data_IF_417628871299
#
_entry.id   IF_417628871299
#
_cell.length_a   1.000
_cell.length_b   1.000
_cell.length_c   1.000
_cell.angle_alpha   90.00
_cell.angle_beta   90.00
_cell.angle_gamma   90.00
#
_symmetry.space_group_name_H-M   'P 1'
#
loop_
_entity.id
_entity.type
_entity.pdbx_description
1 polymer ?
#
# COMPACT_ATOMS: atom_id res chain seq x y z
N UNK A 1 -22.22 -0.27 -10.85
CA UNK A 1 -22.49 0.79 -10.75
C UNK A 1 -22.22 0.96 -9.40
N UNK A 2 -22.82 0.53 -8.48
CA UNK A 2 -21.90 0.58 -7.04
C UNK A 2 -20.92 0.24 -6.59
N UNK A 3 -20.09 -0.91 -7.46
CA UNK A 3 -18.82 -1.40 -7.29
C UNK A 3 -17.98 -0.17 -8.08
N UNK A 4 -18.54 0.23 -8.82
CA UNK A 4 -17.37 1.18 -9.63
C UNK A 4 -17.55 2.67 -8.27
N UNK A 5 -18.75 3.05 -7.92
CA UNK A 5 -18.72 4.03 -6.84
C UNK A 5 -17.74 3.74 -5.73
N UNK A 6 -18.09 3.07 -5.35
CA UNK A 6 -17.08 2.20 -4.12
C UNK A 6 -16.02 2.50 -4.26
N UNK A 7 -14.73 1.79 -5.54
CA UNK A 7 -13.79 1.74 -5.70
C UNK A 7 -13.49 3.44 -5.84
N UNK A 8 -14.06 3.57 -6.63
CA UNK A 8 -13.73 5.81 -6.55
C UNK A 8 -14.07 6.38 -5.09
N UNK A 9 -14.42 6.14 -4.71
CA UNK A 9 -14.65 6.90 -3.02
C UNK A 9 -13.80 6.18 -1.67
N UNK A 10 -13.39 4.62 -1.95
CA UNK A 10 -12.31 3.77 -1.32
C UNK A 10 -11.20 5.25 -1.40
N UNK A 11 -10.61 4.90 -3.51
CA UNK A 11 -9.67 5.75 -3.61
C UNK A 11 -9.62 7.51 -3.26
N UNK A 12 -10.68 8.14 -3.17
CA UNK A 12 -11.12 9.39 -3.01
C UNK A 12 -10.45 9.29 -1.10
N UNK A 13 -10.82 9.09 -0.31
CA UNK A 13 -10.73 8.80 0.81
C UNK A 13 -9.30 8.40 1.16
N UNK A 14 -9.08 7.40 0.63
CA UNK A 14 -7.38 6.85 0.71
C UNK A 14 -6.54 7.94 0.48
N UNK A 15 -6.21 8.67 -0.73
CA UNK A 15 -5.68 10.05 -1.44
C UNK A 15 -6.05 11.00 0.00
N UNK A 16 -7.10 11.62 0.01
CA UNK A 16 -7.62 12.85 0.94
C UNK A 16 -6.78 12.46 2.48
N UNK A 17 -6.66 11.04 2.56
CA UNK A 17 -5.79 11.08 4.01
C UNK A 17 -4.68 11.12 3.60
N UNK A 18 -4.14 10.63 3.07
CA UNK A 18 -2.49 10.11 2.66
C UNK A 18 -1.78 12.04 2.48
N UNK A 19 -3.01 12.59 1.40
CA UNK A 19 -2.24 14.13 1.01
C UNK A 19 -2.28 14.95 2.43
N UNK A 20 -3.53 15.07 2.64
CA UNK A 20 -3.84 15.99 3.89
C UNK A 20 -2.83 15.78 5.41
N UNK A 21 -2.90 14.43 5.25
CA UNK A 21 -1.58 14.30 6.74
C UNK A 21 -0.13 14.86 5.78
N UNK A 22 0.56 14.57 4.91
CA UNK A 22 1.63 15.52 4.16
C UNK A 22 1.40 16.54 3.92
N UNK A 23 0.63 17.40 3.15
CA UNK A 23 0.59 18.58 3.57
C UNK A 23 0.41 19.65 4.87
N UNK A 24 -0.44 18.76 5.52
CA UNK A 24 -0.28 19.19 7.39
C UNK A 24 1.36 19.38 7.82
N UNK A 25 2.27 18.29 7.72
CA UNK A 25 3.58 18.37 8.21
C UNK A 25 4.20 19.50 7.12
N UNK A 26 4.08 19.88 6.18
CA UNK A 26 4.83 20.88 5.63
C UNK A 26 3.84 21.73 6.46
N UNK A 27 2.75 22.63 6.66
CA UNK A 27 1.80 23.32 7.04
C UNK A 27 2.21 23.71 8.28
N UNK A 28 2.50 22.58 9.30
CA UNK A 28 3.06 23.14 10.47
C UNK A 28 3.91 23.41 11.13
N UNK A 29 5.18 22.91 10.68
CA UNK A 29 6.77 23.29 10.07
C UNK A 29 6.80 24.20 9.72
N UNK A 30 6.13 24.82 8.64
CA UNK A 30 6.22 25.95 8.09
C UNK A 30 5.88 27.32 9.25
N UNK A 31 4.78 27.14 9.60
CA UNK A 31 4.15 27.93 10.91
C UNK A 31 5.36 28.12 12.12
N UNK A 32 5.89 26.46 12.86
CA UNK A 32 6.72 27.21 13.79
C UNK A 32 7.84 27.86 13.27
N UNK A 33 8.80 27.90 11.97
CA UNK A 33 9.69 28.19 11.43
C UNK A 33 8.96 30.18 11.04
N UNK A 34 7.96 30.34 11.31
CA UNK A 34 7.54 31.73 11.23
C UNK A 34 7.95 32.29 9.81
N UNK A 35 7.23 31.08 8.85
CA UNK A 35 6.74 30.98 7.45
C UNK A 35 5.05 31.69 7.51
N UNK A 36 5.38 32.62 6.67
CA UNK A 36 3.73 32.86 6.04
C UNK A 36 3.01 32.20 4.88
N UNK A 37 1.73 30.83 5.62
CA UNK A 37 0.96 29.97 4.81
C UNK A 37 -0.32 31.05 4.23
N UNK A 38 0.01 30.80 3.13
CA UNK A 38 -1.12 31.67 2.30
C UNK A 38 -2.70 30.81 2.06
N UNK A 39 -2.03 29.58 1.47
CA UNK A 39 -2.88 28.58 1.67
C UNK A 39 -2.67 27.32 1.85
N UNK A 40 -3.41 26.16 2.35
CA UNK A 40 -3.51 24.91 2.56
C UNK A 40 -4.67 24.34 1.65
N UNK A 41 -4.19 23.77 0.61
CA UNK A 41 -5.58 23.18 -0.32
C UNK A 41 -5.49 21.49 -0.12
N UNK A 42 -6.49 21.22 -0.02
CA UNK A 42 -7.04 19.58 0.01
C UNK A 42 -7.49 19.45 -1.31
N UNK A 43 -6.62 18.98 -2.59
CA UNK A 43 -7.36 18.88 -3.52
C UNK A 43 -7.00 20.25 -4.59
N UNK A 44 -6.79 20.09 -6.23
CA UNK A 44 -6.60 20.84 -6.86
C UNK A 44 -7.68 21.34 -8.01
N UNK A 45 -7.77 22.73 -8.67
CA UNK A 45 -8.85 23.14 -9.30
C UNK A 45 -9.19 24.30 -8.56
N UNK A 46 -10.68 24.10 -8.81
CA UNK A 46 -12.22 25.15 -8.33
C UNK A 46 -11.91 25.21 -6.81
N UNK A 47 -11.53 26.17 -5.96
CA UNK A 47 -12.09 25.71 -4.54
C UNK A 47 -13.85 25.65 -4.60
N UNK A 48 -14.26 24.39 -3.93
CA UNK A 48 -15.66 24.32 -3.17
C UNK A 48 -15.82 24.84 -2.38
N UNK A 49 -14.96 24.70 -1.02
CA UNK A 49 -15.09 25.37 0.47
C UNK A 49 -13.92 26.03 0.98
N UNK A 50 -13.76 27.55 1.16
CA UNK A 50 -12.71 28.00 1.59
C UNK A 50 -13.27 28.55 3.10
N UNK A 51 -12.34 28.27 3.81
CA UNK A 51 -12.32 28.84 5.08
C UNK A 51 -11.28 29.65 5.58
N UNK A 52 -11.10 30.84 6.02
CA UNK A 52 -10.27 31.74 6.37
C UNK A 52 -10.18 30.98 7.79
N UNK A 53 -9.02 31.04 7.97
CA UNK A 53 -8.07 30.81 9.32
C UNK A 53 -7.91 32.12 10.52
N UNK A 54 -6.93 32.03 11.35
CA UNK A 54 -7.39 33.18 12.66
C UNK A 54 -6.37 34.06 11.77
N UNK A 55 -6.24 35.27 12.47
CA UNK A 55 -5.29 36.48 11.65
C UNK A 55 -3.50 35.73 12.07
N UNK A 56 -2.88 35.50 11.33
CA UNK A 56 -1.64 35.02 11.96
C UNK A 56 -0.88 36.24 12.96
N UNK A 57 -0.43 35.67 13.91
CA UNK A 57 0.47 36.21 15.18
C UNK A 57 2.09 35.21 14.95
N UNK A 58 3.09 36.37 14.50
CA UNK A 58 4.42 36.17 14.42
C UNK A 58 5.41 36.50 15.53
N UNK A 59 6.57 35.76 16.14
CA UNK A 59 7.22 36.43 16.48
C UNK A 59 8.01 37.46 16.10
N UNK A 60 8.31 38.69 16.53
CA UNK A 60 9.45 39.97 16.33
C UNK A 60 10.60 39.60 15.87
N UNK A 61 11.25 39.54 14.78
CA UNK A 61 12.51 39.14 13.82
C UNK A 61 13.35 40.17 13.50
N UNK A 62 14.39 40.46 13.50
CA UNK A 62 15.24 41.92 13.34
C UNK A 62 15.27 41.38 11.34
N UNK A 63 14.41 42.30 10.72
CA UNK A 63 14.00 42.11 9.40
C UNK A 63 15.11 42.77 8.65
N UNK A 64 15.53 42.36 7.44
CA UNK A 64 16.71 43.08 6.74
C UNK A 64 16.54 43.27 5.33
N UNK A 65 17.00 44.33 4.82
CA UNK A 65 16.54 44.76 3.13
C UNK A 65 17.41 43.57 2.66
N UNK A 66 17.48 43.97 0.96
CA UNK A 66 18.21 43.18 0.01
C UNK A 66 19.35 43.25 -0.05
N UNK A 67 19.65 44.66 0.45
CA UNK A 67 21.21 44.72 0.93
C UNK A 67 21.87 44.22 2.20
N UNK A 68 20.96 44.31 2.84
CA UNK A 68 21.97 43.45 4.30
C UNK A 68 21.53 44.24 5.36
N UNK A 69 20.64 45.72 5.20
CA UNK A 69 20.74 46.62 6.46
C UNK A 69 19.64 45.96 7.15
N UNK A 70 19.26 46.85 8.53
CA UNK A 70 18.51 46.31 9.36
C UNK A 70 17.12 47.39 8.84
N UNK A 71 16.18 46.74 8.80
CA UNK A 71 14.71 47.70 8.72
C UNK A 71 14.25 47.40 10.10
N UNK A 72 13.95 48.97 10.00
CA UNK A 72 13.36 49.24 11.49
C UNK A 72 11.73 48.88 11.15
N UNK A 73 11.63 47.47 12.34
CA UNK A 73 9.64 46.68 12.51
C UNK A 73 8.61 47.98 12.61
N UNK A 74 8.33 49.03 11.64
CA UNK A 74 6.87 49.61 12.44
C UNK A 74 5.98 48.21 12.74
N UNK A 75 5.51 48.62 14.18
CA UNK A 75 4.43 47.64 14.46
C UNK A 75 3.49 47.61 13.87
N UNK A 76 3.38 47.73 12.64
CA UNK A 76 1.79 47.88 12.04
C UNK A 76 1.78 46.40 11.01
N UNK A 77 2.81 45.62 10.96
CA UNK A 77 2.72 44.72 10.09
C UNK A 77 1.91 43.11 9.93
N UNK A 78 1.49 42.87 10.99
CA UNK A 78 0.24 42.16 11.64
C UNK A 78 -1.00 42.35 11.03
N UNK A 79 -1.29 43.42 11.05
CA UNK A 79 -2.73 43.60 10.39
C UNK A 79 -2.54 43.75 9.26
N UNK A 80 -1.59 43.67 8.12
CA UNK A 80 -1.91 43.26 6.52
C UNK A 80 -1.93 42.38 6.21
N UNK A 81 -1.39 41.32 6.85
CA UNK A 81 -1.19 39.91 6.78
C UNK A 81 -2.61 39.28 6.18
N UNK A 82 -3.03 38.44 5.14
CA UNK A 82 -3.97 37.57 5.02
C UNK A 82 -3.88 36.67 5.70
N UNK A 83 -5.11 36.00 7.07
CA UNK A 83 -5.42 34.93 7.17
C UNK A 83 -5.42 33.10 5.94
N UNK A 84 -4.45 32.26 6.75
CA UNK A 84 -4.63 31.37 6.02
C UNK A 84 -5.82 31.08 5.53
N UNK A 85 -5.75 30.65 4.04
CA UNK A 85 -7.40 29.95 3.31
C UNK A 85 -7.21 28.85 3.61
N UNK A 86 -7.95 28.19 4.20
CA UNK A 86 -8.06 26.47 3.78
C UNK A 86 -8.92 26.26 3.02
N UNK A 87 -8.47 25.47 1.94
CA UNK A 87 -9.61 25.31 0.24
C UNK A 87 -9.65 23.50 0.20
N UNK A 88 -10.53 23.02 0.12
CA UNK A 88 -10.96 22.14 -0.56
C UNK A 88 -11.92 22.50 -2.05
N UNK A 89 -11.13 21.48 -3.22
CA UNK A 89 -11.12 22.01 -4.40
C UNK A 89 -11.51 20.32 -4.91
N UNK A 90 -12.15 20.62 -6.29
CA UNK A 90 -12.99 19.93 -7.11
C UNK A 90 -11.86 18.73 -7.26
N UNK A 91 -10.89 18.40 -7.06
CA UNK A 91 -10.15 17.29 -7.74
C UNK A 91 -9.06 17.03 -6.49
N UNK A 92 -9.90 15.87 -5.35
CA UNK A 92 -9.41 15.72 -4.67
C UNK A 92 -8.22 14.49 -4.84
N UNK A 93 -7.21 14.81 -6.11
CA UNK A 93 -6.41 14.06 -6.25
C UNK A 93 -4.56 14.59 -6.11
N UNK A 94 -4.72 15.31 -4.87
CA UNK A 94 -3.04 15.73 -4.43
C UNK A 94 -3.84 17.02 -3.39
N UNK A 95 -2.39 17.87 -3.36
CA UNK A 95 -2.90 18.83 -2.40
C UNK A 95 -1.75 19.59 -2.47
N UNK A 96 -1.06 20.71 -1.47
CA UNK A 96 -0.32 21.86 -1.65
C UNK A 96 -0.56 22.89 -0.48
N UNK A 97 0.47 23.39 0.18
CA UNK A 97 0.58 24.53 1.03
C UNK A 97 1.43 25.42 0.08
N UNK A 98 0.42 26.66 -0.24
CA UNK A 98 1.17 27.77 -0.92
C UNK A 98 1.50 28.93 0.14
N UNK A 99 2.96 28.97 0.42
CA UNK A 99 4.00 29.74 1.10
C UNK A 99 4.57 30.66 1.05
N UNK A 100 4.74 32.08 1.47
CA UNK A 100 4.80 33.27 1.12
C UNK A 100 6.57 32.95 0.48
N UNK A 101 6.71 33.43 -0.61
CA UNK A 101 7.98 33.28 -1.34
C UNK A 101 8.34 34.13 -2.41
N UNK A 102 8.77 35.31 -2.72
CA UNK A 102 9.31 36.03 -3.32
C UNK A 102 9.68 35.78 -5.03
N UNK A 103 10.03 34.21 -5.67
CA UNK A 103 9.64 33.51 -6.35
C UNK A 103 8.67 33.50 -7.03
N UNK A 104 7.58 33.08 -6.28
CA UNK A 104 6.17 32.80 -6.96
C UNK A 104 5.06 34.18 -6.99
N UNK A 105 5.80 35.66 -6.73
CA UNK A 105 5.41 37.23 -6.43
C UNK A 105 5.84 38.18 -5.62
N UNK A 106 5.35 39.07 -5.74
CA UNK A 106 6.07 40.52 -5.02
C UNK A 106 5.37 40.26 -3.56
N UNK A 107 6.82 40.24 -2.76
CA UNK A 107 6.53 40.41 -1.30
C UNK A 107 7.21 41.72 -0.77
N UNK A 108 5.97 42.37 -0.06
CA UNK A 108 6.53 43.82 0.64
C UNK A 108 7.53 43.65 1.26
N UNK A 109 8.09 44.20 1.73
CA UNK A 109 9.60 44.48 2.57
C UNK A 109 9.20 44.47 3.87
N UNK A 110 8.35 44.73 4.41
CA UNK A 110 8.18 44.59 5.59
C UNK A 110 7.81 43.12 6.18
N UNK A 111 7.61 42.14 5.00
CA UNK A 111 6.86 40.68 5.09
C UNK A 111 8.05 39.54 4.27
N UNK A 112 9.37 40.45 4.15
CA UNK A 112 10.21 39.42 3.97
C UNK A 112 10.78 38.45 4.68
N UNK A 113 10.99 38.59 5.99
CA UNK A 113 11.26 37.71 7.15
C UNK A 113 10.63 36.43 7.21
N UNK A 114 8.99 36.77 6.15
CA UNK A 114 8.08 35.56 6.58
C UNK A 114 7.89 34.64 5.33
N UNK A 115 8.97 35.19 4.20
CA UNK A 115 8.72 34.35 3.16
C UNK A 115 9.93 33.07 3.72
N UNK A 116 9.31 31.87 2.39
CA UNK A 116 9.73 30.62 2.85
C UNK A 116 11.53 30.59 2.15
N UNK A 117 12.02 31.74 0.70
CA UNK A 117 13.19 31.72 0.49
C UNK A 117 14.14 32.59 1.49
N UNK A 118 13.71 33.18 1.95
CA UNK A 118 14.58 34.08 3.25
C UNK A 118 14.92 33.14 4.56
N UNK A 119 14.52 31.93 4.95
CA UNK A 119 14.62 30.90 6.22
C UNK A 119 15.84 30.53 5.77
N UNK A 120 16.82 30.22 6.98
CA UNK A 120 18.07 29.20 7.02
C UNK A 120 17.77 28.09 6.10
N UNK A 121 18.78 27.77 5.80
CA UNK A 121 19.01 26.39 5.47
C UNK A 121 18.30 25.13 5.90
N UNK A 122 18.48 25.17 7.30
CA UNK A 122 17.74 24.18 7.98
C UNK A 122 16.55 24.60 8.42
N UNK A 123 16.17 25.64 8.34
CA UNK A 123 14.36 26.08 8.27
C UNK A 123 13.80 24.80 7.14
N UNK A 124 14.74 25.88 5.98
CA UNK A 124 14.08 24.93 4.50
C UNK A 124 13.78 23.22 4.64
N UNK A 125 14.83 22.71 4.96
CA UNK A 125 15.09 21.73 4.85
C UNK A 125 13.92 20.85 6.12
N UNK A 126 13.70 21.51 7.25
CA UNK A 126 12.93 21.13 8.09
C UNK A 126 11.03 21.14 7.94
N UNK A 127 10.79 21.90 7.11
CA UNK A 127 9.79 22.29 6.55
C UNK A 127 9.22 21.29 5.18
N UNK A 128 10.30 21.19 4.21
CA UNK A 128 9.92 20.19 2.99
C UNK A 128 10.18 18.92 3.47
N UNK A 129 11.13 18.51 4.70
CA UNK A 129 11.29 17.45 5.34
C UNK A 129 9.85 16.51 5.60
N UNK A 130 8.79 17.70 6.20
CA UNK A 130 8.08 17.46 7.52
C UNK A 130 6.79 16.85 6.83
N UNK A 131 6.44 16.76 5.18
CA UNK A 131 5.83 16.18 4.54
C UNK A 131 6.14 14.97 4.96
N UNK A 132 7.38 14.17 3.98
CA UNK A 132 7.58 12.67 4.22
C UNK A 132 7.59 12.30 5.86
N UNK A 133 8.18 12.89 6.60
CA UNK A 133 7.87 12.64 8.04
C UNK A 133 6.90 12.32 8.58
N UNK A 134 5.52 13.14 8.25
CA UNK A 134 4.53 13.14 8.86
C UNK A 134 3.36 11.84 8.40
N UNK A 135 3.66 11.23 6.84
CA UNK A 135 3.85 10.42 6.28
C UNK A 135 3.83 9.07 7.23
N UNK A 136 5.37 9.14 7.81
CA UNK A 136 5.92 7.59 8.55
C UNK A 136 5.11 8.05 9.80
N UNK A 137 4.59 8.90 10.57
CA UNK A 137 4.40 9.14 11.59
C UNK A 137 2.56 8.25 11.43
N UNK A 138 2.45 8.73 10.19
CA UNK A 138 0.85 8.30 9.95
C UNK A 138 1.05 6.54 10.05
N UNK A 139 1.77 6.13 8.85
CA UNK A 139 2.08 4.99 9.34
C UNK A 139 2.20 3.81 10.69
N UNK A 140 2.82 5.18 11.43
CA UNK A 140 3.18 4.28 12.83
C UNK A 140 2.27 4.49 13.73
N UNK A 141 1.15 5.49 13.69
CA UNK A 141 0.08 5.44 14.58
C UNK A 141 -0.95 4.73 13.65
N UNK A 142 -0.80 4.30 12.19
CA UNK A 142 -2.36 3.11 11.78
C UNK A 142 -1.37 2.06 12.43
N UNK A 143 -0.14 1.79 12.22
CA UNK A 143 0.26 -0.04 12.75
C UNK A 143 -0.08 0.47 14.47
N UNK A 144 0.12 1.57 14.62
CA UNK A 144 -0.05 1.46 16.24
C UNK A 144 -1.46 1.20 16.52
N UNK A 145 -2.81 1.31 16.19
CA UNK A 145 -4.17 1.42 16.00
C UNK A 145 -4.15 -0.30 15.64
N UNK A 146 -3.67 -0.94 14.59
CA UNK A 146 -4.06 -2.09 14.03
C UNK A 146 -3.43 -3.24 15.16
N UNK A 147 -1.95 -3.04 15.65
CA UNK A 147 -1.03 -3.91 17.35
C UNK A 147 -1.72 -4.26 18.52
N UNK A 148 -2.77 -2.63 18.95
CA UNK A 148 -3.38 -2.43 19.92
C UNK A 148 -4.74 -3.18 19.67
N UNK A 149 -5.36 -3.06 18.66
CA UNK A 149 -6.70 -3.52 18.67
C UNK A 149 -6.46 -5.34 18.43
N UNK A 150 -5.44 -5.56 18.19
CA UNK A 150 -5.03 -6.74 17.45
C UNK A 150 -5.45 -6.92 15.73
N UNK A 151 -4.22 -7.67 15.53
CA UNK A 151 -4.38 -8.18 13.57
C UNK A 151 -4.27 -9.82 13.64
N UNK A 152 -4.90 -9.86 13.24
CA UNK A 152 -4.99 -11.34 12.44
C UNK A 152 -4.30 -11.82 11.25
N UNK A 153 -3.70 -13.05 11.36
CA UNK A 153 -3.39 -13.83 10.33
C UNK A 153 -3.09 -15.04 10.15
N UNK A 154 -3.03 -15.68 8.83
CA UNK A 154 -3.12 -17.28 8.42
C UNK A 154 -1.51 -17.07 8.97
N UNK A 155 -1.56 -18.42 10.27
CA UNK A 155 -0.44 -19.59 10.34
C UNK A 155 0.09 -19.91 8.78
N UNK A 156 1.69 -20.11 8.62
CA UNK A 156 2.44 -20.10 7.56
C UNK A 156 2.45 -21.47 7.67
N UNK A 157 1.62 -22.74 7.41
CA UNK A 157 1.54 -23.66 7.16
C UNK A 157 1.56 -24.07 5.93
N UNK A 158 2.40 -24.60 5.55
CA UNK A 158 2.74 -25.41 3.96
C UNK A 158 1.11 -26.71 3.42
N UNK A 159 0.66 -26.18 2.24
CA UNK A 159 -0.72 -27.16 2.44
C UNK A 159 -0.10 -28.12 1.31
N UNK A 160 -1.00 -28.64 -0.08
CA UNK A 160 0.01 -29.35 -1.07
C UNK A 160 1.26 -28.96 -1.78
N UNK A 161 2.13 -29.05 -2.03
CA UNK A 161 3.20 -28.76 -2.94
C UNK A 161 2.97 -28.90 -3.86
N UNK A 162 3.51 -28.10 -5.20
CA UNK A 162 3.53 -28.41 -6.84
C UNK A 162 4.65 -29.43 -6.72
N UNK A 163 4.01 -30.52 -7.82
CA UNK A 163 5.01 -31.08 -7.58
C UNK A 163 6.36 -30.70 -8.75
N UNK A 164 7.48 -31.37 -8.67
CA UNK A 164 8.60 -31.30 -8.85
C UNK A 164 8.67 -29.35 -8.83
N UNK A 165 8.53 -28.55 -7.72
CA UNK A 165 8.41 -27.30 -7.86
C UNK A 165 9.97 -27.19 -7.01
N UNK A 166 10.51 -26.11 -7.10
CA UNK A 166 11.66 -25.74 -6.24
C UNK A 166 11.74 -26.03 -4.87
N UNK A 167 10.62 -25.42 -3.90
CA UNK A 167 10.01 -26.28 -2.66
C UNK A 167 10.27 -28.07 -2.42
N UNK A 168 9.45 -27.94 -3.19
CA UNK A 168 9.28 -29.89 -2.92
C UNK A 168 10.90 -30.67 -3.33
N UNK A 169 11.65 -29.89 -4.28
CA UNK A 169 12.80 -30.74 -4.59
C UNK A 169 13.85 -29.99 -3.41
N UNK A 170 13.53 -29.04 -2.99
CA UNK A 170 14.30 -28.81 -1.26
C UNK A 170 14.36 -29.58 -0.45
N UNK A 171 12.96 -30.10 -0.48
CA UNK A 171 12.75 -31.24 0.75
C UNK A 171 11.15 -31.14 1.30
N UNK A 172 11.31 -29.54 1.28
CA UNK A 172 9.84 -29.24 2.25
C UNK A 172 8.53 -30.25 2.04
N UNK A 173 8.05 -30.14 3.08
CA UNK A 173 6.34 -31.20 2.72
C UNK A 173 5.80 -30.84 3.26
N UNK A 174 4.47 -30.73 2.90
CA UNK A 174 3.07 -30.91 3.31
C UNK A 174 2.75 -30.72 5.29
N UNK A 175 1.99 -29.65 5.49
CA UNK A 175 2.07 -29.63 7.13
C UNK A 175 2.96 -29.15 7.97
N UNK A 176 4.14 -28.70 7.23
CA UNK A 176 5.28 -28.01 8.24
C UNK A 176 5.05 -26.75 7.92
N UNK A 177 5.20 -25.90 9.45
CA UNK A 177 4.54 -24.34 9.08
C UNK A 177 6.21 -23.61 9.35
N UNK A 178 5.86 -22.56 8.38
CA UNK A 178 7.74 -22.08 8.00
C UNK A 178 7.62 -20.81 8.97
N UNK A 179 8.34 -20.88 10.02
CA UNK A 179 8.75 -19.54 11.11
C UNK A 179 9.75 -18.49 10.34
N UNK A 180 10.98 -19.30 10.08
CA UNK A 180 11.25 -18.06 9.22
C UNK A 180 12.08 -17.61 7.60
N UNK A 181 12.33 -17.09 7.05
CA UNK A 181 12.88 -16.62 5.31
C UNK A 181 14.27 -16.08 5.99
N UNK A 182 15.00 -16.74 5.20
CA UNK A 182 16.52 -16.15 5.63
C UNK A 182 16.75 -15.92 6.86
N UNK A 183 16.67 -16.11 8.07
CA UNK A 183 16.81 -16.12 9.06
C UNK A 183 15.74 -15.31 10.24
N UNK A 184 14.77 -14.20 9.02
CA UNK A 184 13.58 -13.26 9.64
C UNK A 184 12.66 -14.22 10.36
N UNK A 185 12.05 -13.96 11.31
CA UNK A 185 11.17 -14.67 11.63
C UNK A 185 9.89 -14.26 11.37
N UNK A 186 8.63 -15.20 10.79
CA UNK A 186 7.78 -15.54 10.37
C UNK A 186 6.76 -16.57 11.20
N UNK A 187 5.30 -15.33 11.43
CA UNK A 187 4.25 -15.85 12.24
C UNK A 187 2.83 -16.10 11.31
N UNK A 188 3.09 -15.71 10.32
CA UNK A 188 1.88 -15.20 9.32
C UNK A 188 2.46 -15.49 7.48
N UNK A 189 1.55 -16.11 6.81
CA UNK A 189 1.78 -16.39 5.60
C UNK A 189 1.79 -14.95 4.62
N UNK A 190 1.61 -13.71 5.51
CA UNK A 190 2.06 -12.28 4.92
C UNK A 190 3.41 -12.10 5.17
N UNK A 191 3.81 -12.45 5.96
CA UNK A 191 5.24 -12.42 6.63
C UNK A 191 5.78 -12.72 5.85
N UNK A 192 5.87 -14.34 5.54
CA UNK A 192 6.37 -15.37 4.51
C UNK A 192 6.66 -15.07 3.01
N UNK A 193 5.56 -13.99 2.58
CA UNK A 193 5.03 -13.39 1.23
C UNK A 193 6.13 -12.24 1.09
N UNK A 194 6.34 -11.59 1.91
CA UNK A 194 6.91 -10.05 2.22
C UNK A 194 8.69 -10.74 2.03
N UNK A 195 8.92 -11.60 3.48
CA UNK A 195 10.40 -12.27 2.71
C UNK A 195 10.65 -12.88 1.67
N UNK A 196 10.32 -13.25 0.86
CA UNK A 196 10.28 -14.09 -0.20
C UNK A 196 9.85 -12.94 -1.04
N UNK A 197 8.93 -12.09 -1.48
CA UNK A 197 9.25 -10.67 -2.16
C UNK A 197 10.62 -10.33 -2.13
N UNK A 198 11.32 -9.91 -0.86
CA UNK A 198 12.79 -9.36 -0.82
C UNK A 198 13.75 -10.24 -1.62
N UNK A 199 13.37 -11.27 -1.81
CA UNK A 199 14.53 -12.15 -3.02
C UNK A 199 14.29 -12.03 -4.54
N UNK A 200 12.97 -11.19 -4.93
CA UNK A 200 12.63 -11.07 -6.09
C UNK A 200 13.95 -10.16 -7.07
N UNK A 201 14.52 -11.15 -8.25
CA UNK A 201 15.56 -10.48 -9.04
C UNK A 201 16.27 -11.33 -8.70
N UNK A 202 17.02 -11.81 -7.72
CA UNK A 202 18.23 -12.75 -7.18
C UNK A 202 18.64 -13.94 -7.85
N UNK A 203 19.96 -14.16 -7.44
CA UNK A 203 20.12 -15.52 -7.47
C UNK A 203 21.33 -16.40 -6.78
N UNK A 204 21.01 -17.10 -6.08
CA UNK A 204 21.28 -17.50 -4.76
C UNK A 204 20.07 -18.37 -4.15
N UNK A 205 20.71 -19.50 -2.77
CA UNK A 205 19.64 -19.62 -2.54
C UNK A 205 18.87 -18.88 -1.17
N UNK A 206 17.53 -19.48 -0.86
CA UNK A 206 16.72 -19.18 -0.09
C UNK A 206 16.55 -19.95 1.06
N UNK A 207 16.60 -19.45 2.45
CA UNK A 207 16.61 -20.39 3.25
C UNK A 207 15.61 -20.55 4.21
N UNK A 208 14.56 -21.19 3.73
CA UNK A 208 12.99 -21.47 4.52
C UNK A 208 13.24 -22.45 5.60
N UNK A 209 13.26 -21.88 6.91
CA UNK A 209 13.18 -22.59 8.38
C UNK A 209 12.04 -22.99 8.75
N UNK A 210 11.58 -24.35 8.50
CA UNK A 210 10.46 -25.00 9.36
C UNK A 210 10.08 -25.62 10.50
N UNK A 211 8.85 -25.51 11.16
CA UNK A 211 8.39 -26.94 12.36
C UNK A 211 7.98 -27.98 12.09
N UNK A 212 8.47 -29.01 12.54
CA UNK A 212 7.65 -30.30 11.83
C UNK A 212 6.59 -30.45 13.00
N UNK A 213 5.44 -30.99 12.52
CA UNK A 213 4.33 -31.41 12.28
C UNK A 213 4.30 -31.88 13.55
N UNK A 214 3.68 -31.70 14.78
CA UNK A 214 3.68 -32.29 15.70
C UNK A 214 4.81 -32.05 16.67
N UNK A 215 5.97 -31.88 16.67
CA UNK A 215 7.55 -30.95 17.30
C UNK A 215 7.22 -29.62 17.80
N UNK A 216 7.21 -29.28 19.11
CA UNK A 216 6.88 -28.25 19.37
C UNK A 216 8.54 -27.34 19.30
N UNK A 217 9.48 -27.73 19.03
CA UNK A 217 11.13 -27.22 18.95
C UNK A 217 11.99 -27.59 18.05
N UNK A 218 11.48 -28.66 17.24
CA UNK A 218 12.44 -29.55 15.89
C UNK A 218 12.55 -28.75 14.73
N UNK A 219 13.12 -27.34 14.53
CA UNK A 219 13.36 -26.91 13.38
C UNK A 219 14.18 -27.27 12.51
N UNK A 220 14.11 -27.46 11.19
CA UNK A 220 14.68 -27.06 10.26
C UNK A 220 14.68 -26.44 8.92
N UNK A 221 15.87 -26.58 8.48
CA UNK A 221 16.17 -25.17 7.53
C UNK A 221 16.52 -26.21 5.79
N UNK A 222 15.62 -25.69 5.32
CA UNK A 222 16.17 -26.33 3.63
C UNK A 222 16.44 -25.09 2.64
N UNK A 223 17.39 -25.08 2.25
CA UNK A 223 17.69 -24.00 0.98
C UNK A 223 17.14 -24.55 -0.15
N UNK A 224 16.58 -23.43 -0.85
CA UNK A 224 15.62 -23.56 -2.17
C UNK A 224 16.16 -22.57 -3.10
N UNK A 225 17.87 -22.89 -4.25
CA UNK A 225 18.12 -22.46 -5.23
C UNK A 225 17.27 -21.67 -5.85
N UNK A 226 17.66 -20.62 -6.11
CA UNK A 226 16.64 -19.56 -7.23
C UNK A 226 17.95 -18.78 -8.22
N UNK A 227 17.38 -18.45 -9.52
CA UNK A 227 18.21 -18.24 -10.14
C UNK A 227 17.99 -17.04 -11.16
N UNK A 228 18.10 -15.71 -10.75
CA UNK A 228 17.78 -14.54 -11.71
C UNK A 228 15.47 -14.51 -11.37
N UNK A 229 15.46 -15.27 -9.81
CA UNK A 229 14.00 -15.55 -9.82
C UNK A 229 12.87 -14.08 -9.74
N UNK A 230 11.67 -14.38 -10.39
CA UNK A 230 10.50 -13.48 -11.18
C UNK A 230 11.40 -12.24 -11.74
N UNK A 231 12.64 -12.17 -12.12
CA UNK A 231 13.00 -11.02 -12.33
C UNK A 231 12.01 -9.94 -13.97
N UNK A 232 11.91 -11.34 -14.58
CA UNK A 232 10.65 -10.69 -15.45
C UNK A 232 9.05 -10.93 -15.51
N UNK A 233 8.69 -11.15 -14.41
CA UNK A 233 7.37 -11.23 -13.87
C UNK A 233 6.74 -10.19 -13.72
N UNK A 234 5.55 -10.05 -14.29
CA UNK A 234 5.06 -8.64 -14.23
C UNK A 234 4.26 -8.71 -13.03
N UNK A 235 3.76 -10.17 -12.32
CA UNK A 235 3.22 -9.59 -11.38
C UNK A 235 3.10 -11.43 -10.27
N UNK A 236 4.24 -10.97 -9.92
CA UNK A 236 4.93 -12.30 -8.89
C UNK A 236 4.01 -12.32 -8.15
N UNK A 237 4.14 -13.81 -7.84
CA UNK A 237 3.38 -14.88 -6.48
C UNK A 237 4.48 -15.50 -6.06
N UNK A 238 5.64 -14.81 -5.00
CA UNK A 238 6.52 -15.72 -4.69
C UNK A 238 6.27 -16.77 -3.69
N UNK A 239 5.38 -17.16 -3.03
CA UNK A 239 5.14 -18.31 -2.73
C UNK A 239 4.87 -19.28 -3.28
N UNK A 240 3.58 -19.38 -4.38
CA UNK A 240 3.47 -20.07 -5.34
C UNK A 240 4.33 -20.25 -6.47
N UNK A 241 5.21 -19.22 -6.76
CA UNK A 241 6.25 -19.63 -8.28
C UNK A 241 7.15 -20.42 -6.92
N UNK A 242 7.77 -20.56 -5.85
CA UNK A 242 8.19 -21.86 -5.44
C UNK A 242 7.64 -23.10 -5.51
N UNK A 243 6.42 -22.49 -5.10
CA UNK A 243 5.61 -24.13 -4.90
C UNK A 243 4.76 -24.36 -3.54
N UNK A 244 5.53 -23.42 -3.16
CA UNK A 244 4.71 -23.28 -1.82
C UNK A 244 2.91 -22.68 -1.62
N UNK A 245 2.14 -23.39 -1.62
CA UNK A 245 0.74 -23.49 -1.13
C UNK A 245 0.39 -23.71 0.55
N UNK A 246 -0.19 -22.60 0.71
CA UNK A 246 -0.92 -22.12 1.85
C UNK A 246 -1.92 -23.48 2.37
N UNK A 247 -2.17 -23.97 3.67
CA UNK A 247 -2.85 -24.82 3.80
C UNK A 247 -3.83 -23.95 4.00
N UNK A 248 -5.71 -24.99 3.28
CA UNK A 248 -6.60 -23.54 3.21
C UNK A 248 -7.53 -24.68 4.11
N UNK A 249 -8.56 -24.40 5.18
CA UNK A 249 -9.39 -25.00 5.83
C UNK A 249 -10.44 -26.11 4.53
N UNK A 250 -11.28 -26.90 5.21
CA UNK A 250 -12.41 -27.15 4.24
C UNK A 250 -13.23 -25.96 3.28
N UNK A 251 -13.05 -25.63 1.93
CA UNK A 251 -13.53 -24.70 1.25
C UNK A 251 -14.58 -25.73 0.26
N UNK A 252 -15.70 -25.46 0.49
CA UNK A 252 -16.66 -26.08 -0.06
C UNK A 252 -17.21 -24.89 -1.69
N UNK A 253 -17.22 -25.82 -2.60
CA UNK A 253 -17.57 -24.84 -3.68
C UNK A 253 -18.94 -24.03 -3.81
N UNK A 254 -19.31 -22.99 -2.39
CA UNK A 254 -20.22 -22.27 -2.69
C UNK A 254 -20.08 -20.97 -3.17
N UNK A 255 -21.28 -20.58 -3.74
CA UNK A 255 -21.00 -19.52 -4.68
C UNK A 255 -21.60 -18.20 -3.61
N UNK A 256 -20.71 -17.21 -3.07
CA UNK A 256 -20.84 -16.44 -2.51
C UNK A 256 -21.09 -15.01 -2.83
N UNK A 257 -21.22 -14.36 -4.47
CA UNK A 257 -21.16 -13.57 -5.39
C UNK A 257 -21.29 -13.90 -7.03
N UNK A 258 -22.49 -13.23 -7.44
CA UNK A 258 -22.48 -13.20 -9.03
C UNK A 258 -22.35 -12.15 -9.77
N UNK A 259 -21.13 -12.42 -11.01
CA UNK A 259 -21.54 -10.69 -11.85
C UNK A 259 -22.64 -10.94 -12.38
N UNK A 260 -23.62 -9.80 -12.45
CA UNK A 260 -24.93 -9.61 -13.27
C UNK A 260 -24.71 -10.11 -14.82
N UNK A 261 -23.73 -10.26 -15.63
CA UNK A 261 -23.71 -10.49 -16.90
C UNK A 261 -22.55 -11.62 -17.09
N UNK A 262 -22.23 -12.40 -15.91
CA UNK A 262 -22.08 -13.56 -15.78
C UNK A 262 -22.67 -14.71 -16.47
N UNK A 263 -21.78 -15.82 -16.73
CA UNK A 263 -22.39 -16.98 -17.46
C UNK A 263 -23.41 -18.11 -16.23
N UNK A 264 -22.79 -18.07 -15.17
CA UNK A 264 -23.48 -18.80 -14.11
C UNK A 264 -24.70 -17.98 -13.76
N UNK A 265 -24.46 -17.09 -13.57
CA UNK A 265 -25.95 -16.30 -13.54
C UNK A 265 -26.89 -16.80 -14.94
N UNK A 266 -26.60 -16.70 -16.12
CA UNK A 266 -27.17 -16.56 -17.14
C UNK A 266 -27.50 -18.14 -17.15
N UNK A 267 -26.63 -19.28 -16.67
CA UNK A 267 -27.65 -20.74 -16.26
C UNK A 267 -27.99 -20.58 -15.25
N UNK A 268 -28.53 -19.77 -14.66
CA UNK A 268 -29.72 -20.13 -13.35
C UNK A 268 -28.72 -20.55 -12.14
N UNK A 269 -27.20 -20.39 -11.91
CA UNK A 269 -26.94 -20.83 -10.63
C UNK A 269 -27.06 -19.18 -9.75
N UNK A 270 -27.41 -19.33 -8.57
CA UNK A 270 -27.54 -18.67 -7.49
C UNK A 270 -26.42 -18.26 -6.07
N UNK A 271 -26.72 -17.13 -5.36
CA UNK A 271 -25.79 -17.16 -4.78
C UNK A 271 -26.35 -18.07 -3.34
N UNK A 272 -25.48 -18.65 -2.88
CA UNK A 272 -25.66 -19.76 -1.74
C UNK A 272 -25.81 -21.24 -2.72
N UNK A 273 -25.40 -21.21 -3.35
CA UNK A 273 -25.58 -22.41 -4.53
C UNK A 273 -23.90 -23.58 -3.49
N UNK A 274 -23.88 -24.98 -3.80
CA UNK A 274 -22.92 -25.74 -3.55
C UNK A 274 -22.91 -26.08 -4.31
N UNK A 275 -21.49 -26.20 -5.05
CA UNK A 275 -21.33 -27.26 -6.62
C UNK A 275 -20.97 -28.60 -6.11
N UNK A 276 -21.68 -29.52 -6.06
CA UNK A 276 -21.48 -30.77 -5.66
C UNK A 276 -20.56 -31.44 -6.48
N UNK A 277 -20.78 -31.37 -7.94
CA UNK A 277 -20.04 -32.27 -9.15
C UNK A 277 -20.26 -31.94 -10.36
N UNK A 278 -19.07 -32.01 -11.54
CA UNK A 278 -19.05 -31.80 -12.91
C UNK A 278 -19.09 -32.59 -13.54
N UNK A 279 -20.17 -32.86 -14.72
CA UNK A 279 -19.36 -34.70 -15.33
C UNK A 279 -20.05 -35.24 -14.51
N UNK A 280 -20.56 -35.76 -13.57
CA UNK A 280 -20.21 -36.77 -12.81
C UNK A 280 -19.21 -37.17 -11.78
N UNK A 281 -18.21 -36.12 -11.97
CA UNK A 281 -16.87 -36.09 -11.01
C UNK A 281 -17.29 -35.04 -10.00
N UNK A 282 -17.36 -35.86 -8.52
CA UNK A 282 -17.20 -34.71 -7.10
C UNK A 282 -15.99 -33.85 -7.21
N UNK A 283 -16.66 -32.57 -6.72
CA UNK A 283 -15.62 -31.32 -6.51
C UNK A 283 -15.24 -31.79 -5.00
N UNK A 284 -14.11 -31.65 -5.19
CA UNK A 284 -13.14 -31.26 -3.29
C UNK A 284 -12.92 -30.07 -3.20
N UNK A 285 -14.04 -28.99 -3.58
CA UNK A 285 -14.28 -27.94 -3.14
C UNK A 285 -14.18 -26.87 -4.07
N UNK A 286 -13.65 -25.25 -3.74
CA UNK A 286 -13.94 -24.44 -4.24
C UNK A 286 -12.28 -24.11 -5.59
N UNK A 287 -11.58 -24.70 -4.68
CA UNK A 287 -9.99 -24.68 -5.74
C UNK A 287 -10.28 -25.56 -7.13
N UNK A 288 -10.65 -26.94 -6.60
CA UNK A 288 -11.31 -28.17 -7.60
C UNK A 288 -12.04 -27.24 -8.57
N UNK A 289 -13.26 -26.80 -7.90
CA UNK A 289 -14.27 -26.01 -9.10
C UNK A 289 -14.07 -25.03 -10.13
N UNK A 290 -12.90 -23.77 -9.78
CA UNK A 290 -11.94 -23.21 -10.60
C UNK A 290 -11.11 -23.73 -11.41
N UNK A 291 -10.26 -25.00 -11.33
CA UNK A 291 -9.15 -25.49 -12.12
C UNK A 291 -10.62 -26.32 -13.76
N UNK A 292 -11.18 -27.15 -12.69
CA UNK A 292 -12.25 -28.15 -14.17
C UNK A 292 -13.03 -26.43 -14.85
N UNK A 293 -13.76 -25.32 -14.71
CA UNK A 293 -13.98 -24.14 -14.91
C UNK A 293 -12.89 -23.97 -16.34
N UNK A 294 -11.74 -23.80 -15.55
CA UNK A 294 -10.66 -23.09 -16.94
C UNK A 294 -10.49 -23.98 -17.39
N UNK A 295 -10.56 -25.28 -17.19
CA UNK A 295 -9.92 -26.10 -18.43
C UNK A 295 -11.25 -26.27 -19.52
N UNK A 296 -12.18 -25.64 -19.33
CA UNK A 296 -13.27 -25.95 -19.81
C UNK A 296 -13.84 -24.85 -20.72
N UNK A 297 -13.41 -24.10 -21.53
CA UNK A 297 -13.66 -22.76 -22.22
C UNK A 297 -14.66 -23.03 -23.04
N UNK A 298 -15.51 -22.36 -23.07
CA UNK A 298 -16.91 -22.30 -24.08
C UNK A 298 -17.18 -24.14 -24.51
N UNK A 299 -17.37 -25.04 -23.58
CA UNK A 299 -17.86 -25.86 -23.34
C UNK A 299 -18.77 -26.28 -22.14
N UNK A 300 -20.24 -27.10 -22.33
CA UNK A 300 -21.31 -26.56 -21.80
C UNK A 300 -20.66 -27.66 -20.54
N UNK A 301 -20.87 -27.76 -19.16
CA UNK A 301 -20.97 -28.56 -18.04
C UNK A 301 -22.00 -28.66 -17.26
N UNK A 302 -22.23 -30.49 -17.09
CA UNK A 302 -23.78 -30.47 -16.55
C UNK A 302 -23.05 -30.39 -14.97
N UNK A 303 -23.49 -29.44 -14.26
CA UNK A 303 -23.26 -29.13 -13.12
C UNK A 303 -24.66 -29.29 -11.90
N UNK A 304 -24.04 -30.60 -11.01
CA UNK A 304 -24.94 -30.53 -9.61
C UNK A 304 -24.49 -29.71 -8.43
N UNK A 305 -25.76 -29.23 -8.36
CA UNK A 305 -25.89 -28.17 -7.30
C UNK A 305 -26.48 -28.18 -6.16
N UNK A 306 -26.23 -28.08 -4.86
CA UNK A 306 -27.48 -28.09 -3.69
C UNK A 306 -27.67 -26.29 -3.65
N UNK A 307 -28.91 -26.76 -4.05
CA UNK A 307 -29.41 -25.38 -3.20
C UNK A 307 -30.85 -25.68 -2.00
N UNK A 308 -31.20 -24.85 -1.47
CA UNK A 308 -32.50 -25.06 -0.24
C UNK A 308 -32.24 -27.08 -0.13
N UNK A 309 -31.48 -27.46 0.34
CA UNK A 309 -31.25 -28.71 0.49
C UNK A 309 -31.91 -29.68 -0.57
N UNK A 310 -32.06 -29.12 -1.54
CA UNK A 310 -32.13 -30.35 -2.72
C UNK A 310 -31.16 -30.18 -4.00
N UNK A 311 -30.96 -31.62 -4.79
CA UNK A 311 -29.88 -31.29 -5.18
C UNK A 311 -30.92 -30.74 -7.11
N UNK A 312 -30.03 -30.07 -7.74
CA UNK A 312 -30.54 -29.73 -8.86
C UNK A 312 -29.37 -29.75 -9.77
N UNK A 313 -29.86 -30.03 -11.50
CA UNK A 313 -28.88 -30.04 -12.08
C UNK A 313 -28.87 -28.77 -13.69
N UNK A 314 -27.93 -28.48 -13.50
CA UNK A 314 -27.45 -26.90 -14.18
C UNK A 314 -26.87 -27.08 -15.14
N UNK A 315 -26.88 -26.71 -16.47
CA UNK A 315 -25.95 -26.87 -17.84
C UNK A 315 -25.55 -25.65 -17.65
N UNK A 316 -24.38 -25.27 -17.58
CA UNK A 316 -23.14 -24.00 -17.33
C UNK A 316 -22.36 -24.36 -18.24
N UNK A 317 -21.76 -23.41 -19.21
CA UNK A 317 -21.20 -23.28 -20.42
C UNK A 317 -20.01 -21.68 -19.67
N UNK A 318 -19.12 -22.19 -19.45
CA UNK A 318 -17.89 -21.13 -18.86
C UNK A 318 -17.71 -20.45 -20.40
N UNK A 319 -17.58 -19.13 -20.49
CA UNK A 319 -17.06 -18.14 -21.27
C UNK A 319 -15.19 -18.26 -21.59
N UNK A 320 -15.16 -18.24 -22.29
CA UNK A 320 -13.85 -18.50 -22.93
C UNK A 320 -12.84 -16.93 -22.89
N UNK A 321 -12.06 -16.84 -22.22
CA UNK A 321 -11.25 -16.11 -21.82
C UNK A 321 -9.69 -15.63 -22.10
N UNK A 322 -8.79 -14.63 -22.77
CA UNK A 322 -7.61 -14.35 -22.70
C UNK A 322 -7.43 -13.99 -21.31
N UNK A 323 -6.14 -14.68 -20.43
CA UNK A 323 -5.52 -14.19 -19.61
C UNK A 323 -4.25 -14.42 -19.37
N UNK A 324 -3.35 -14.06 -18.57
CA UNK A 324 -1.64 -14.49 -19.15
C UNK A 324 -1.95 -15.26 -20.13
N UNK A 325 -1.83 -15.37 -21.19
CA UNK A 325 -1.58 -15.97 -22.82
C UNK A 325 -2.27 -17.21 -22.61
N UNK A 326 -2.79 -17.87 -21.88
CA UNK A 326 -3.79 -18.38 -21.74
C UNK A 326 -5.27 -18.24 -21.90
N UNK A 327 -5.98 -19.54 -22.86
CA UNK A 327 -7.58 -19.16 -22.73
C UNK A 327 -8.19 -20.10 -22.07
N UNK A 328 -8.82 -19.35 -21.28
CA UNK A 328 -9.63 -20.19 -19.58
C UNK A 328 -10.73 -20.21 -19.71
N UNK A 329 -11.31 -20.90 -19.31
CA UNK A 329 -13.76 -20.62 -19.30
C UNK A 329 -13.32 -19.67 -18.07
N UNK A 330 -14.23 -18.85 -17.83
CA UNK A 330 -14.93 -18.30 -16.99
C UNK A 330 -16.36 -17.97 -17.03
N UNK A 331 -16.59 -18.20 -15.32
CA UNK A 331 -18.48 -18.29 -14.84
C UNK A 331 -19.20 -16.99 -14.33
N UNK A 332 -17.75 -15.97 -13.78
CA UNK A 332 -18.32 -15.05 -13.46
C UNK A 332 -19.12 -15.30 -12.03
N UNK A 333 -18.77 -16.19 -11.02
CA UNK A 333 -19.14 -16.54 -9.81
C UNK A 333 -17.93 -16.24 -8.86
N UNK A 334 -18.04 -15.58 -7.27
CA UNK A 334 -17.60 -15.66 -6.85
C UNK A 334 -17.35 -16.73 -5.54
N UNK A 335 -16.40 -17.16 -4.86
CA UNK A 335 -16.49 -18.21 -3.63
C UNK A 335 -17.44 -17.69 -2.27
N UNK A 336 -17.98 -18.03 -1.59
CA UNK A 336 -18.06 -17.34 -0.59
C UNK A 336 -17.06 -17.08 0.28
N UNK A 337 -16.90 -16.04 1.56
CA UNK A 337 -15.57 -15.98 1.93
C UNK A 337 -15.20 -17.04 2.78
N UNK A 338 -14.17 -17.22 2.95
CA UNK A 338 -13.41 -18.45 3.51
C UNK A 338 -13.06 -17.89 5.12
N UNK A 339 -13.75 -18.26 5.70
CA UNK A 339 -13.72 -18.30 7.19
C UNK A 339 -12.39 -19.43 7.46
N UNK A 340 -11.17 -19.43 8.13
CA UNK A 340 -10.04 -19.91 8.75
C UNK A 340 -10.76 -20.41 10.06
N UNK A 341 -10.96 -21.29 10.64
CA UNK A 341 -10.43 -21.89 12.12
C UNK A 341 -9.98 -20.80 12.71
N UNK A 342 -9.96 -21.03 14.05
CA UNK A 342 -9.20 -20.09 15.22
C UNK A 342 -7.78 -20.90 15.02
N UNK A 343 -7.99 -21.89 14.75
CA UNK A 343 -6.10 -23.02 15.40
C UNK A 343 -5.67 -22.49 14.20
N UNK A 344 -6.24 -21.96 12.77
CA UNK A 344 -5.50 -21.70 11.72
C UNK A 344 -5.22 -20.02 11.47
N UNK A 345 -5.40 -19.52 12.42
CA UNK A 345 -5.05 -18.49 13.03
C UNK A 345 -4.15 -17.61 13.78
N UNK A 346 -3.23 -16.54 13.92
CA UNK A 346 -2.62 -16.43 14.94
C UNK A 346 -2.98 -14.64 14.85
N UNK A 347 -3.57 -13.91 16.10
CA UNK A 347 -3.69 -12.82 16.79
C UNK A 347 -2.43 -12.09 17.11
N UNK A 348 -2.18 -11.23 16.85
CA UNK A 348 -0.44 -10.62 17.08
C UNK A 348 -1.49 -9.02 17.84
N UNK A 349 -1.30 -9.56 19.17
CA UNK A 349 -1.81 -7.99 19.92
C UNK A 349 -0.78 -7.79 21.18
N UNK A 350 -0.81 -6.62 21.19
CA UNK A 350 0.10 -5.92 22.10
C UNK A 350 -0.75 -4.75 23.30
N UNK A 351 -0.14 -4.22 24.51
CA UNK A 351 -0.87 -3.61 25.33
C UNK A 351 -0.85 -1.95 24.37
N UNK A 352 -1.54 -1.30 24.40
CA UNK A 352 -1.88 0.09 23.86
C UNK A 352 -0.61 1.23 23.81
N UNK A 353 0.08 0.66 25.36
CA UNK A 353 1.12 1.71 25.90
C UNK A 353 2.19 1.32 24.88
N UNK A 354 2.54 0.02 24.70
CA UNK A 354 3.90 -1.01 24.02
C UNK A 354 3.51 -1.00 22.62
N UNK A 355 2.51 -0.92 21.82
CA UNK A 355 2.44 -1.11 20.59
C UNK A 355 3.30 -0.68 19.54
N UNK A 356 3.32 0.98 19.81
CA UNK A 356 4.36 1.82 19.03
C UNK A 356 5.34 1.65 19.05
N UNK A 357 5.89 0.44 19.33
CA UNK A 357 7.13 0.14 19.26
C UNK A 357 7.18 -0.88 18.44
N UNK A 358 6.62 -2.20 18.34
CA UNK A 358 6.61 -2.95 16.69
C UNK A 358 6.43 -2.26 15.82
N UNK A 359 4.76 -1.51 16.03
CA UNK A 359 5.16 -0.08 14.75
C UNK A 359 5.57 0.68 14.06
N UNK A 360 6.25 1.56 14.88
CA UNK A 360 7.49 1.61 14.73
C UNK A 360 8.57 0.75 13.63
N UNK A 361 8.95 -0.23 14.62
CA UNK A 361 9.65 -1.44 13.44
C UNK A 361 9.03 -1.64 12.25
N UNK A 362 8.15 -2.26 12.12
CA UNK A 362 7.38 -2.53 11.27
C UNK A 362 7.26 -1.19 9.84
N UNK A 363 7.03 -0.33 10.46
CA UNK A 363 7.10 1.15 9.62
C UNK A 363 8.33 0.87 8.99
N UNK A 364 9.76 0.47 9.97
CA UNK A 364 10.94 0.63 9.23
C UNK A 364 11.63 -0.73 8.38
N UNK A 365 11.02 -1.73 8.47
CA UNK A 365 10.70 -2.64 8.17
C UNK A 365 10.24 -2.37 6.03
N UNK A 366 9.15 -2.14 6.78
CA UNK A 366 8.74 -1.57 5.31
C UNK A 366 9.12 -0.71 4.47
N UNK A 367 9.85 0.61 5.03
CA UNK A 367 10.57 1.07 4.62
C UNK A 367 12.04 0.93 3.71
N UNK A 368 12.17 0.07 4.66
CA UNK A 368 13.26 -0.58 3.74
C UNK A 368 13.36 -1.57 2.61
N UNK A 369 12.15 -2.61 2.73
CA UNK A 369 11.44 -2.99 1.66
C UNK A 369 11.06 -2.11 0.50
N UNK A 370 10.62 -0.78 0.81
CA UNK A 370 10.02 -0.63 -0.12
C UNK A 370 11.53 0.34 -1.01
N UNK A 371 12.51 0.84 -0.19
CA UNK A 371 13.81 0.85 -0.65
C UNK A 371 14.55 0.06 -1.32
N UNK A 372 14.63 -1.13 -0.96
CA UNK A 372 15.05 -2.36 -1.57
C UNK A 372 14.59 -2.83 -2.70
N UNK A 373 12.91 -2.56 -2.79
CA UNK A 373 12.42 -2.58 -4.46
C UNK A 373 12.76 -1.68 -5.15
N UNK A 374 12.97 -0.30 -4.91
CA UNK A 374 13.00 0.91 -5.58
C UNK A 374 14.45 0.24 -6.67
N UNK A 375 15.36 0.12 -5.50
CA UNK A 375 16.71 -0.07 -6.32
C UNK A 375 16.92 -1.15 -6.56
N UNK A 376 16.13 -2.44 -7.02
CA UNK A 376 15.95 -3.47 -7.83
C UNK A 376 15.13 -3.13 -8.60
N UNK A 377 14.61 -2.31 -9.08
CA UNK A 377 13.60 -2.07 -10.46
C UNK A 377 14.81 -1.05 -11.08
N UNK A 378 15.72 -0.02 -10.27
CA UNK A 378 16.79 1.41 -10.97
C UNK A 378 17.95 0.36 -11.51
N UNK A 379 18.26 -1.30 -11.20
CA UNK A 379 19.33 -2.00 -11.62
C UNK A 379 18.63 -2.57 -12.53
N UNK A 380 17.36 -2.67 -12.86
CA UNK A 380 16.86 -4.02 -13.97
C UNK A 380 16.66 -5.35 -13.07
N UNK A 381 16.65 -5.39 -12.03
CA UNK A 381 16.45 -6.76 -11.27
C UNK A 381 15.09 -7.30 -11.30
N UNK A 382 14.10 -6.35 -11.06
CA UNK A 382 12.90 -6.40 -11.76
C UNK A 382 11.88 -5.32 -12.25
N UNK A 383 11.08 -6.02 -12.88
CA UNK A 383 10.06 -4.95 -13.72
C UNK A 383 9.77 -3.97 -12.98
N UNK A 384 9.86 -2.76 -13.84
CA UNK A 384 8.66 -1.63 -13.41
C UNK A 384 7.36 -1.62 -13.51
N UNK A 385 6.98 -2.32 -14.33
CA UNK A 385 5.34 -2.80 -14.51
C UNK A 385 5.01 -3.06 -12.81
N UNK A 386 5.81 -3.78 -12.18
CA UNK A 386 5.57 -4.10 -10.76
C UNK A 386 4.96 -2.67 -10.24
N UNK A 387 5.12 -1.73 -10.22
CA UNK A 387 4.41 -0.47 -9.80
C UNK A 387 3.17 -0.45 -9.88
N UNK A 388 2.74 -0.51 -8.93
CA UNK A 388 0.69 -0.26 -9.16
C UNK A 388 0.35 1.28 -9.61
N UNK A 389 -0.26 1.00 -11.20
CA UNK A 389 -0.78 2.34 -11.57
C UNK A 389 -2.14 2.64 -10.74
N UNK A 390 -2.53 4.08 -10.78
CA UNK A 390 -3.41 4.59 -10.03
C UNK A 390 -5.12 3.59 -9.98
N UNK A 391 -5.53 2.58 -11.42
CA UNK A 391 -6.34 1.93 -11.45
C UNK A 391 -5.77 0.75 -10.54
N UNK A 392 -5.02 0.34 -10.55
CA UNK A 392 -4.68 -0.81 -9.30
C UNK A 392 -4.47 -0.29 -7.78
N UNK A 393 -4.34 1.07 -7.81
CA UNK A 393 -4.44 1.22 -6.11
C UNK A 393 -5.81 1.58 -5.81
N UNK A 394 -6.79 2.15 -6.82
CA UNK A 394 -8.16 2.26 -6.63
C UNK A 394 -8.79 0.62 -6.62
N UNK A 395 -7.97 -0.21 -6.95
CA UNK A 395 -8.68 -1.80 -7.03
C UNK A 395 -8.35 -2.44 -5.91
N UNK A 396 -7.04 -1.77 -5.18
CA UNK A 396 -6.89 -2.48 -4.06
C UNK A 396 -7.18 -1.42 -2.66
N UNK A 397 -7.50 -0.22 -2.68
CA UNK A 397 -8.34 0.32 -2.02
C UNK A 397 -9.55 0.17 -1.89
N UNK A 398 -10.31 -0.62 -2.68
CA UNK A 398 -11.68 -0.66 -2.61
C UNK A 398 -11.58 -2.19 -1.92
N UNK A 399 -11.05 -3.19 -2.78
CA UNK A 399 -11.00 -4.50 -1.95
C UNK A 399 -10.49 -4.41 -0.32
N UNK A 400 -9.53 -4.38 -0.20
CA UNK A 400 -9.04 -3.73 1.20
C UNK A 400 -10.77 -2.90 2.14
N UNK A 401 -11.01 -2.11 1.51
CA UNK A 401 -12.32 -1.46 2.13
C UNK A 401 -13.31 -3.01 2.64
N UNK A 402 -13.54 -3.39 1.32
CA UNK A 402 -14.48 -4.75 1.57
C UNK A 402 -14.36 -5.81 2.52
N UNK A 403 -12.85 -6.33 2.44
CA UNK A 403 -12.22 -6.97 3.24
C UNK A 403 -12.30 -6.41 5.25
N UNK A 404 -12.72 -5.25 5.28
CA UNK A 404 -13.00 -4.56 6.61
C UNK A 404 -11.95 -3.48 6.98
N UNK A 405 -12.53 -2.96 7.92
CA UNK A 405 -11.10 -2.01 8.57
C UNK A 405 -9.52 -2.25 9.12
N UNK A 406 -9.42 -3.30 9.57
CA UNK A 406 -7.95 -3.68 9.51
C UNK A 406 -7.59 -3.89 8.56
N UNK A 407 -7.82 -4.28 7.21
CA UNK A 407 -7.30 -4.21 6.13
C UNK A 407 -6.90 -2.79 5.16
N UNK A 408 -8.40 -2.19 5.06
CA UNK A 408 -8.08 -0.76 4.75
C UNK A 408 -7.15 0.10 5.47
N UNK A 409 -6.74 -0.15 6.79
CA UNK A 409 -5.76 0.77 8.02
C UNK A 409 -4.35 0.07 7.25
N UNK A 410 -4.41 -0.75 7.40
CA UNK A 410 -2.86 -1.57 6.69
C UNK A 410 -2.36 -1.22 5.38
N UNK A 411 -3.38 -0.92 4.30
CA UNK A 411 -3.25 -0.41 3.04
C UNK A 411 -2.71 0.82 2.86
N UNK A 412 -3.41 1.82 4.26
CA UNK A 412 -3.11 3.30 4.33
C UNK A 412 -1.78 2.94 5.21
N UNK A 413 -1.67 3.04 5.70
CA UNK A 413 -0.22 2.90 6.38
C UNK A 413 0.80 2.64 4.99
N UNK A 414 0.78 1.10 4.27
CA UNK A 414 1.69 0.60 3.04
C UNK A 414 1.83 1.86 1.88
N UNK A 415 0.62 2.62 1.87
CA UNK A 415 0.40 3.34 1.17
C UNK A 415 1.71 5.25 1.29
N UNK A 416 0.95 5.17 3.10
CA UNK A 416 1.60 6.60 3.79
C UNK A 416 3.45 6.46 3.27
N UNK A 417 3.83 4.91 3.91
CA UNK A 417 5.33 4.88 3.79
C UNK A 417 5.54 5.07 2.37
N UNK A 418 5.33 4.59 1.41
CA UNK A 418 5.79 4.70 0.08
C UNK A 418 5.73 6.08 -0.33
N UNK A 419 4.40 6.76 -0.54
CA UNK A 419 4.50 7.90 -0.20
C UNK A 419 5.66 8.70 0.24
N UNK A 420 5.84 8.64 1.52
CA UNK A 420 6.51 9.13 2.33
C UNK A 420 8.09 9.16 1.82
N UNK A 421 8.30 7.46 1.16
CA UNK A 421 9.81 7.21 0.55
C UNK A 421 10.00 7.51 -0.70
N UNK A 422 9.01 7.40 -1.26
CA UNK A 422 9.12 8.73 -2.98
C UNK A 422 9.31 9.72 -2.90
N UNK A 423 8.88 10.22 -2.08
CA UNK A 423 8.51 11.68 -1.48
C UNK A 423 9.99 12.43 -1.29
N UNK A 424 10.75 11.55 -0.78
CA UNK A 424 12.42 11.59 -0.25
C UNK A 424 13.04 11.58 -0.97
N UNK A 425 12.93 10.70 -2.05
CA UNK A 425 13.82 10.33 -3.55
C UNK A 425 14.46 11.48 -4.09
N UNK A 426 15.31 11.76 -4.56
CA UNK A 426 15.66 12.77 -5.38
C UNK A 426 15.81 13.07 -6.76
N UNK A 427 14.31 13.11 -6.69
CA UNK A 427 13.58 13.46 -7.99
C UNK A 427 12.76 14.72 -8.49
N UNK A 428 13.47 15.37 -9.29
CA UNK A 428 12.80 17.13 -9.92
C UNK A 428 11.44 16.74 -9.62
N UNK A 429 11.09 18.10 -8.67
CA UNK A 429 9.24 17.62 -8.92
C UNK A 429 8.73 17.44 -7.24
N UNK A 430 9.58 16.49 -6.32
CA UNK A 430 9.56 15.96 -5.13
C UNK A 430 10.12 16.70 -4.02
N UNK A 431 9.37 16.38 -2.82
CA UNK A 431 10.23 16.96 -1.87
C UNK A 431 11.64 16.58 -1.74
N UNK A 432 11.93 15.84 -1.69
CA UNK A 432 13.65 14.82 -2.15
C UNK A 432 14.24 15.49 -3.13
N UNK A 433 14.12 16.42 -3.90
CA UNK A 433 14.83 16.88 -4.61
C UNK A 433 14.66 18.60 -4.86
N UNK A 434 13.97 19.19 -4.01
CA UNK A 434 14.37 20.02 -3.16
C UNK A 434 15.16 19.91 -2.07
N UNK A 435 15.40 18.80 -1.79
CA UNK A 435 15.79 18.55 -0.29
C UNK A 435 17.31 18.58 -0.52
N UNK A 436 17.83 17.63 -1.84
CA UNK A 436 19.03 17.34 -2.63
C UNK A 436 19.78 19.11 -2.71
N UNK A 437 19.17 19.73 -3.55
CA UNK A 437 19.26 21.29 -3.53
C UNK A 437 20.00 22.24 -2.36
N UNK A 438 18.90 22.14 -1.35
CA UNK A 438 19.17 22.69 0.10
C UNK A 438 20.90 21.42 0.82
N UNK A 439 21.10 20.33 0.75
CA UNK A 439 21.85 19.88 1.36
C UNK A 439 22.86 20.47 0.39
N UNK A 440 22.91 20.10 -0.92
CA UNK A 440 23.89 20.92 -1.79
C UNK A 440 24.61 22.41 -1.10
N UNK A 441 23.43 23.45 -1.49
CA UNK A 441 23.34 24.46 -0.82
C UNK A 441 24.25 24.60 0.87
N UNK A 442 24.18 23.66 1.74
CA UNK A 442 24.23 23.38 2.92
C UNK A 442 26.21 23.25 2.92
N UNK A 443 26.58 22.36 1.31
CA UNK A 443 27.77 21.77 1.58
C UNK A 443 28.78 23.03 0.79
N UNK A 444 28.06 23.72 -0.02
CA UNK A 444 28.83 24.47 -0.86
C UNK A 444 28.73 26.07 -0.45
N UNK A 445 28.67 26.07 0.89
CA UNK A 445 27.95 27.97 1.86
C UNK A 445 27.34 28.88 0.73
N UNK A 446 26.71 28.61 -0.60
CA UNK A 446 26.06 29.19 -1.37
C UNK A 446 24.76 28.45 -2.20
N UNK A 447 23.20 29.72 -2.32
CA UNK A 447 22.35 28.45 -3.24
C UNK A 447 22.54 28.11 -4.12
N UNK A 448 21.99 26.97 -5.08
CA UNK A 448 22.47 26.44 -6.26
C UNK A 448 21.72 27.49 -6.72
N UNK A 449 21.93 27.78 -8.30
CA UNK A 449 21.24 28.79 -8.89
C UNK A 449 19.91 28.37 -9.43
N UNK A 450 19.09 29.51 -9.62
CA UNK A 450 17.46 29.11 -10.07
C UNK A 450 17.74 28.67 -11.33
N UNK A 451 18.35 28.98 -12.33
CA UNK A 451 18.25 27.96 -13.34
C UNK A 451 18.79 26.55 -13.31
N UNK A 452 19.00 26.16 -12.31
CA UNK A 452 19.50 24.52 -11.91
C UNK A 452 18.64 24.09 -10.75
N UNK A 453 17.56 24.85 -10.54
CA UNK A 453 15.99 24.13 -9.65
C UNK A 453 14.94 23.97 -10.47
#
# INVERSE_FOLDING_TARGET
>A
MIDFLQTVLALLVTISILVTIHEFGHYWVARRCNVHVIRFSVGFGKAIYVKKGRQPVYGEQPVYDKEGNLVPVRTRSNETLAPTEFTLAAIPLGGYVKMLDEREGYVPDDQLHLAFNRKTVWQRIAIVSAGPIANFLLAIAAYWMLFAVGVTGVIPVIGELEPESAAARAGLQQGQEIVAVDGNTTKTWSEVNLGLFDRLGETGEIVITVVEPGSYNAQSSYNVPVMQWLSNSDSPLPARDLGLVMQLPEYPAVIGGLNGDGRAMAGGVEVGDEFLSVDGVSLKGWPHLVDVIQASPEQTLNVVVLRDGGKMNIALTPEGIERGGSFLGFIGAKPQPLDFPPEMERETRYPVYSAWIPAAVKTWEVTLFTLASIKKMIVGAISPKNLSGPITIAQVASATAENGFESFVGFIALLSISLGVINLLPIPVLDGGHLLYYFIELIAGRPVPERVQ
#
